data_IF_408067122386
#
_entry.id   IF_408067122386
#
_cell.length_a   1.000
_cell.length_b   1.000
_cell.length_c   1.000
_cell.angle_alpha   90.00
_cell.angle_beta   90.00
_cell.angle_gamma   90.00
#
_symmetry.space_group_name_H-M   'P 1'
#
loop_
_entity.id
_entity.type
_entity.pdbx_description
1 polymer ?
#
# COMPACT_ATOMS: atom_id res chain seq x y z
N UNK A 1 81.75 36.60 8.59
CA UNK A 1 80.82 35.15 8.34
C UNK A 1 79.49 34.96 9.01
N UNK A 2 78.69 34.86 8.19
CA UNK A 2 77.34 34.03 7.99
C UNK A 2 76.81 34.41 7.15
N UNK A 3 76.61 33.41 6.40
CA UNK A 3 75.46 33.66 5.20
C UNK A 3 73.93 32.96 5.34
N UNK A 4 73.02 33.83 5.78
CA UNK A 4 71.49 32.78 5.63
C UNK A 4 71.09 32.22 4.59
N UNK A 5 70.91 31.18 3.68
CA UNK A 5 70.09 31.20 3.06
C UNK A 5 68.92 30.59 3.16
N UNK A 6 67.85 31.65 2.82
CA UNK A 6 66.52 31.61 3.15
C UNK A 6 66.20 30.35 1.97
N UNK A 7 65.28 29.44 2.09
CA UNK A 7 64.44 28.33 2.02
C UNK A 7 63.11 28.36 1.58
N UNK A 8 63.00 28.98 0.66
CA UNK A 8 61.63 28.64 -0.26
C UNK A 8 60.75 27.43 0.08
N UNK A 9 59.87 27.08 1.24
CA UNK A 9 59.12 25.89 1.13
C UNK A 9 57.93 26.21 0.35
N UNK A 10 57.70 25.39 -1.32
CA UNK A 10 56.76 25.61 -2.14
C UNK A 10 55.61 24.46 -1.21
N UNK A 11 54.36 24.70 -0.22
CA UNK A 11 53.26 24.32 -0.02
C UNK A 11 52.85 23.85 -1.36
N UNK A 12 52.39 22.48 -1.75
CA UNK A 12 51.47 22.49 -2.98
C UNK A 12 50.19 22.06 -2.24
N UNK A 13 49.27 22.63 -2.01
CA UNK A 13 48.16 22.03 -1.69
C UNK A 13 47.24 21.26 -2.81
N UNK A 14 47.12 20.06 -2.35
CA UNK A 14 46.10 19.16 -2.86
C UNK A 14 44.62 19.18 -2.23
N UNK A 15 44.44 20.21 -3.15
CA UNK A 15 42.65 20.30 -2.95
C UNK A 15 41.98 19.22 -3.12
N UNK A 16 41.57 17.62 -2.00
CA UNK A 16 40.58 17.01 -2.53
C UNK A 16 39.48 17.44 -2.29
N UNK A 17 38.78 16.98 -3.63
CA UNK A 17 37.69 17.53 -3.97
C UNK A 17 36.43 16.14 -3.51
N UNK A 18 35.76 16.42 -2.44
CA UNK A 18 35.53 15.64 -1.82
C UNK A 18 33.52 15.31 -2.72
N UNK A 19 33.78 14.12 -3.68
CA UNK A 19 32.60 13.90 -4.43
C UNK A 19 31.79 13.30 -3.48
N UNK A 20 30.28 14.38 -3.39
CA UNK A 20 29.90 13.77 -2.97
C UNK A 20 28.49 13.76 -3.50
N UNK A 21 28.08 12.13 -3.97
CA UNK A 21 27.12 11.14 -4.27
C UNK A 21 26.07 11.85 -3.65
N UNK A 22 25.34 12.41 -4.91
CA UNK A 22 24.32 13.05 -4.44
C UNK A 22 23.23 11.65 -4.08
N UNK A 23 23.20 11.58 -2.42
CA UNK A 23 22.00 10.69 -2.21
C UNK A 23 20.73 11.14 -2.77
N UNK A 24 20.34 9.89 -3.81
CA UNK A 24 19.18 9.72 -3.92
C UNK A 24 17.65 9.54 -2.94
N UNK A 25 16.96 10.25 -3.24
CA UNK A 25 15.97 10.56 -2.43
C UNK A 25 15.20 9.16 -2.39
N UNK A 26 15.22 8.10 -1.10
CA UNK A 26 14.57 7.28 -0.89
C UNK A 26 13.06 7.04 -0.59
N UNK A 27 11.99 6.62 -1.83
CA UNK A 27 10.97 6.29 -1.50
C UNK A 27 10.52 5.15 -0.41
N UNK A 28 9.61 5.58 0.31
CA UNK A 28 9.13 4.27 1.53
C UNK A 28 8.66 3.31 0.64
N UNK A 29 8.36 1.91 0.82
CA UNK A 29 8.63 0.65 0.17
C UNK A 29 7.04 0.37 -0.21
N UNK A 30 6.38 0.99 0.40
CA UNK A 30 4.66 1.04 0.55
C UNK A 30 3.59 2.57 0.61
N UNK A 31 2.48 2.42 -0.10
CA UNK A 31 1.66 3.08 -0.01
C UNK A 31 0.14 3.11 -0.11
N UNK A 32 -0.65 3.32 0.82
CA UNK A 32 -2.09 3.05 0.27
C UNK A 32 -2.88 4.74 0.55
N UNK A 33 -4.04 4.71 0.30
CA UNK A 33 -4.98 5.76 0.08
C UNK A 33 -6.31 5.36 -0.51
N UNK A 34 -7.40 6.00 -0.33
CA UNK A 34 -8.44 6.16 -1.43
C UNK A 34 -8.28 6.56 -2.56
N UNK A 35 -9.01 5.41 -3.09
CA UNK A 35 -8.71 5.46 -5.06
C UNK A 35 -10.59 6.08 -5.58
N UNK A 36 -10.53 6.95 -6.23
CA UNK A 36 -12.10 7.67 -6.19
C UNK A 36 -13.12 7.12 -5.07
N UNK A 37 -12.60 8.28 -4.21
CA UNK A 37 -13.28 8.03 -3.20
C UNK A 37 -14.22 6.87 -2.28
N UNK A 38 -14.26 5.86 -2.87
CA UNK A 38 -14.54 4.62 -2.43
C UNK A 38 -14.01 2.96 -2.15
N UNK A 39 -12.66 3.05 -2.64
CA UNK A 39 -11.93 1.67 -2.81
C UNK A 39 -10.28 2.29 -2.57
N UNK A 40 -9.78 1.09 -1.54
CA UNK A 40 -8.78 1.56 -0.90
C UNK A 40 -7.22 0.73 -1.99
N UNK A 41 -6.65 1.51 -2.37
CA UNK A 41 -5.66 1.06 -3.49
C UNK A 41 -3.84 1.04 -2.65
N UNK A 42 -3.39 0.11 -3.15
CA UNK A 42 -1.89 0.05 -2.45
C UNK A 42 -1.05 0.34 -3.45
N UNK A 43 -0.25 0.73 -3.66
CA UNK A 43 1.23 0.92 -4.38
C UNK A 43 2.60 -0.04 -3.23
N UNK A 44 3.21 -0.42 -4.21
CA UNK A 44 4.64 -1.18 -3.61
C UNK A 44 5.70 -1.29 -4.83
N UNK A 45 6.86 -0.62 -3.76
CA UNK A 45 7.88 -0.30 -4.83
C UNK A 45 9.21 -1.15 -4.39
N UNK A 46 10.05 -1.43 -5.36
CA UNK A 46 11.28 -1.72 -5.12
C UNK A 46 12.55 -0.43 -6.02
N UNK A 47 12.66 0.29 -5.11
CA UNK A 47 13.95 1.48 -6.09
C UNK A 47 15.68 0.88 -5.61
N UNK A 48 15.83 1.14 -7.34
CA UNK A 48 17.55 0.77 -7.74
C UNK A 48 17.81 2.52 -7.93
N UNK A 49 18.45 3.10 -7.11
CA UNK A 49 19.14 4.42 -7.84
C UNK A 49 17.81 5.52 -8.03
N UNK A 50 17.87 5.73 -9.27
CA UNK A 50 16.63 6.71 -9.97
C UNK A 50 15.52 5.42 -10.62
N UNK A 51 15.66 4.55 -10.67
CA UNK A 51 14.58 3.09 -11.28
C UNK A 51 14.15 2.88 -10.63
N UNK A 52 12.10 3.03 -10.53
CA UNK A 52 11.50 1.90 -9.20
C UNK A 52 10.83 0.89 -10.26
N UNK A 53 10.63 -0.16 -9.62
CA UNK A 53 9.32 -1.23 -10.77
C UNK A 53 8.58 -1.61 -9.09
N UNK A 54 7.58 -2.36 -9.77
CA UNK A 54 6.93 -2.67 -8.56
C UNK A 54 5.08 -2.63 -9.36
N UNK A 55 4.15 -2.77 -7.91
CA UNK A 55 3.09 -2.78 -8.62
C UNK A 55 1.97 -2.28 -7.57
N UNK A 56 0.78 -1.57 -8.46
CA UNK A 56 -0.53 -1.13 -7.22
C UNK A 56 -1.38 -2.78 -7.12
N UNK A 57 -2.12 -2.50 -6.19
CA UNK A 57 -3.21 -3.79 -5.54
C UNK A 57 -4.28 -2.79 -5.38
N UNK A 58 -5.25 -3.28 -6.77
CA UNK A 58 -6.82 -2.62 -5.85
C UNK A 58 -7.86 -3.48 -6.83
N UNK A 59 -9.09 -3.60 -5.80
CA UNK A 59 -9.92 -4.56 -6.22
C UNK A 59 -9.91 -6.22 -6.37
N UNK A 60 -8.58 -6.57 -5.73
CA UNK A 60 -8.26 -7.82 -5.57
C UNK A 60 -7.49 -8.11 -7.20
N UNK A 61 -6.81 -7.59 -7.88
CA UNK A 61 -6.16 -7.14 -9.02
C UNK A 61 -4.98 -6.89 -8.59
N UNK A 62 -4.37 -7.34 -9.11
CA UNK A 62 -2.49 -6.58 -8.94
C UNK A 62 -1.51 -6.55 -10.75
N UNK A 63 -1.70 -5.00 -10.71
CA UNK A 63 -0.82 -4.44 -11.92
C UNK A 63 0.52 -3.97 -11.47
N UNK A 64 1.46 -4.60 -12.27
CA UNK A 64 3.09 -4.74 -12.41
C UNK A 64 2.99 -2.80 -12.87
N UNK A 65 4.10 -2.29 -12.51
CA UNK A 65 4.48 -1.31 -13.17
C UNK A 65 5.99 -0.70 -13.13
N UNK A 66 6.52 0.25 -14.05
CA UNK A 66 8.01 0.37 -13.71
C UNK A 66 7.94 1.91 -14.05
N UNK A 67 9.51 2.22 -13.52
CA UNK A 67 9.09 4.07 -13.74
C UNK A 67 10.99 4.23 -13.20
N UNK A 68 10.79 5.89 -13.09
CA UNK A 68 11.67 6.54 -12.44
C UNK A 68 11.75 7.99 -11.75
N UNK A 69 12.14 8.35 -10.52
CA UNK A 69 12.20 9.31 -9.94
C UNK A 69 13.10 10.13 -10.35
N UNK A 70 12.51 11.53 -11.11
CA UNK A 70 13.37 12.39 -11.15
C UNK A 70 13.31 13.71 -9.98
N UNK A 71 14.29 14.62 -10.12
CA UNK A 71 14.42 15.42 -9.01
C UNK A 71 13.52 16.61 -10.26
N UNK A 72 12.52 17.41 -8.84
CA UNK A 72 12.23 18.91 -10.00
C UNK A 72 12.32 19.90 -8.44
N UNK A 73 13.63 20.91 -8.94
CA UNK A 73 13.56 21.70 -7.67
C UNK A 73 13.87 20.87 -6.24
N UNK A 74 13.08 21.96 -5.52
CA UNK A 74 12.69 20.76 -4.36
C UNK A 74 12.07 19.37 -4.15
N UNK A 75 11.68 18.98 -4.93
CA UNK A 75 9.93 17.96 -5.23
C UNK A 75 10.83 16.96 -5.39
N UNK A 76 10.11 16.25 -5.87
CA UNK A 76 10.74 14.70 -6.96
C UNK A 76 8.85 14.46 -7.40
N UNK A 77 9.19 13.99 -8.69
CA UNK A 77 8.29 13.39 -9.47
C UNK A 77 8.97 12.19 -10.18
N UNK A 78 8.19 11.09 -9.48
CA UNK A 78 7.80 9.37 -9.97
C UNK A 78 6.85 9.01 -10.81
N UNK A 79 7.59 9.05 -11.78
CA UNK A 79 6.52 8.74 -12.93
C UNK A 79 6.77 7.04 -13.38
N UNK A 80 5.42 6.56 -13.33
CA UNK A 80 5.47 4.61 -12.83
C UNK A 80 4.16 4.32 -14.29
N UNK A 81 4.88 3.57 -15.27
CA UNK A 81 4.05 3.25 -16.06
C UNK A 81 3.33 1.14 -15.58
N UNK A 82 2.25 1.18 -15.73
CA UNK A 82 1.35 0.15 -15.46
C UNK A 82 1.89 -0.65 -17.10
N UNK A 83 2.13 -1.76 -16.47
CA UNK A 83 2.17 -3.21 -17.77
C UNK A 83 0.94 -3.70 -17.93
N UNK A 84 0.90 -3.77 -19.43
CA UNK A 84 -0.16 -4.40 -19.77
C UNK A 84 -1.17 -3.64 -20.82
N UNK A 85 -2.32 -4.29 -21.19
CA UNK A 85 -2.80 -3.71 -22.54
C UNK A 85 -4.56 -3.21 -21.58
N UNK A 86 -5.36 -2.70 -22.43
CA UNK A 86 -6.86 -2.55 -22.33
C UNK A 86 -6.93 -0.73 -21.23
N UNK A 87 -7.68 -0.86 -21.16
CA UNK A 87 -8.92 0.58 -20.53
C UNK A 87 -8.49 1.03 -18.98
N UNK A 88 -8.30 0.00 -18.36
CA UNK A 88 -7.61 -0.41 -17.02
C UNK A 88 -6.24 -0.25 -16.94
N UNK A 89 -5.71 0.33 -17.98
CA UNK A 89 -3.63 0.24 -17.86
C UNK A 89 -3.41 2.03 -17.97
N UNK A 90 -2.86 2.39 -17.14
CA UNK A 90 -1.91 3.72 -16.86
C UNK A 90 -0.86 4.06 -17.02
N UNK A 91 -0.42 5.38 -16.04
CA UNK A 91 0.57 5.73 -15.40
C UNK A 91 0.44 6.27 -14.59
N UNK A 92 1.12 6.13 -13.20
CA UNK A 92 1.25 7.01 -11.83
C UNK A 92 1.85 7.78 -12.60
N UNK A 93 1.44 9.30 -12.31
CA UNK A 93 2.67 10.61 -11.81
C UNK A 93 2.45 10.78 -10.19
N UNK A 94 3.52 10.40 -9.45
CA UNK A 94 3.65 11.00 -7.72
C UNK A 94 4.27 11.79 -7.92
N UNK A 95 3.63 13.16 -7.08
CA UNK A 95 5.09 14.04 -6.79
C UNK A 95 4.83 14.38 -4.96
N UNK A 96 6.08 14.66 -4.72
CA UNK A 96 6.41 14.29 -3.05
C UNK A 96 7.38 14.79 -3.04
N UNK A 97 8.33 15.27 -1.89
CA UNK A 97 9.11 15.88 -1.22
C UNK A 97 9.60 15.16 -0.06
N UNK A 98 8.82 14.04 1.03
CA UNK A 98 9.68 12.86 1.19
C UNK A 98 8.47 12.17 2.14
N UNK A 99 8.66 11.08 2.68
CA UNK A 99 7.55 10.13 3.41
C UNK A 99 6.89 10.65 4.32
N UNK A 100 7.06 11.64 4.91
CA UNK A 100 6.29 12.36 5.97
C UNK A 100 5.42 13.19 5.40
N UNK A 101 4.95 13.01 4.20
CA UNK A 101 3.70 13.66 3.43
C UNK A 101 3.51 13.21 2.34
N UNK A 102 1.51 13.18 2.58
CA UNK A 102 0.68 12.11 1.42
C UNK A 102 1.59 12.38 0.12
N UNK A 103 1.72 11.86 -0.50
CA UNK A 103 1.69 11.53 -2.46
C UNK A 103 0.76 12.61 -2.89
N UNK A 104 0.77 13.23 -3.28
CA UNK A 104 -0.48 13.81 -4.23
C UNK A 104 -0.30 13.04 -5.68
N UNK A 105 -1.47 11.83 -6.27
CA UNK A 105 -1.46 10.92 -7.34
C UNK A 105 -2.35 11.32 -8.34
N UNK A 106 -1.83 11.44 -9.45
CA UNK A 106 -2.40 11.55 -10.99
C UNK A 106 -2.44 10.42 -11.56
N UNK A 107 -3.33 9.56 -11.34
CA UNK A 107 -3.36 8.39 -12.37
C UNK A 107 -3.94 8.61 -13.78
N UNK A 108 -2.89 8.82 -15.35
CA UNK A 108 -3.64 8.85 -16.36
C UNK A 108 -4.10 7.81 -16.92
N UNK A 109 -4.80 7.51 -17.72
CA UNK A 109 -5.10 6.32 -18.39
C UNK A 109 -4.49 6.05 -19.42
N UNK A 110 -4.35 5.26 -20.25
CA UNK A 110 -4.29 4.96 -21.84
C UNK A 110 -4.80 5.13 -22.87
N UNK A 111 -6.29 4.85 -22.32
CA UNK A 111 -7.80 5.50 -23.29
C UNK A 111 -8.37 6.15 -23.17
N UNK A 112 -8.22 6.91 -23.91
CA UNK A 112 -8.97 8.91 -24.05
C UNK A 112 -10.42 8.41 -23.46
N UNK A 113 -11.28 7.40 -23.12
CA UNK A 113 -12.32 7.12 -23.08
C UNK A 113 -12.29 7.05 -21.30
N UNK A 114 -11.55 6.64 -20.91
CA UNK A 114 -11.44 6.73 -19.13
C UNK A 114 -10.41 8.08 -18.51
N UNK A 115 -11.62 8.95 -17.64
CA UNK A 115 -10.75 9.86 -16.59
C UNK A 115 -9.66 9.82 -16.08
N UNK A 116 -8.73 10.79 -16.01
CA UNK A 116 -7.81 10.44 -15.33
C UNK A 116 -8.50 10.81 -13.94
N UNK A 117 -7.45 9.97 -12.99
CA UNK A 117 -8.19 10.60 -11.32
C UNK A 117 -7.07 10.77 -10.43
N UNK A 118 -7.57 11.67 -9.97
CA UNK A 118 -6.26 12.06 -8.51
C UNK A 118 -7.22 11.48 -7.17
N UNK A 119 -5.64 11.60 -6.69
CA UNK A 119 -6.28 10.87 -5.26
C UNK A 119 -4.59 11.22 -4.30
N UNK A 120 -4.72 10.77 -2.76
CA UNK A 120 -3.56 10.75 -2.17
C UNK A 120 -2.85 9.92 -1.32
N UNK A 121 -1.76 9.40 -1.49
CA UNK A 121 -1.70 8.13 -0.29
C UNK A 121 -0.69 8.86 0.68
N UNK A 122 -0.87 7.71 1.67
CA UNK A 122 0.20 8.31 2.99
C UNK A 122 0.86 6.51 2.90
N UNK A 123 2.20 6.95 3.61
CA UNK A 123 3.30 5.85 3.67
C UNK A 123 2.85 5.18 4.62
N UNK A 124 2.99 3.81 4.46
CA UNK A 124 2.08 2.68 5.20
C UNK A 124 2.83 1.34 4.75
N UNK A 125 2.86 0.64 6.11
CA UNK A 125 3.30 -0.65 6.22
C UNK A 125 2.43 -2.12 6.09
N UNK A 126 2.58 -2.39 4.86
CA UNK A 126 1.35 -3.76 5.23
C UNK A 126 1.83 -4.53 6.37
N UNK A 127 0.60 -4.60 7.22
CA UNK A 127 0.84 -5.46 8.43
C UNK A 127 -0.46 -6.08 8.96
N UNK A 128 -0.17 -6.95 9.71
CA UNK A 128 -2.10 -7.65 10.59
C UNK A 128 -2.32 -6.86 11.80
N UNK A 129 -3.24 -6.09 11.25
CA UNK A 129 -4.40 -5.18 12.09
C UNK A 129 -4.35 -5.96 13.30
N UNK A 130 -3.85 -6.42 14.20
CA UNK A 130 -3.88 -7.03 15.46
C UNK A 130 -5.28 -6.38 16.49
N UNK A 131 -6.01 -7.09 16.21
CA UNK A 131 -7.28 -7.09 17.50
C UNK A 131 -7.66 -5.46 17.13
N UNK A 132 -7.61 -5.46 15.31
CA UNK A 132 -8.62 -3.88 15.09
C UNK A 132 -10.14 -4.72 14.28
N UNK A 133 -10.63 -3.73 13.94
CA UNK A 133 -12.19 -4.06 13.45
C UNK A 133 -13.45 -4.22 14.68
N UNK A 134 -14.50 -4.92 14.27
CA UNK A 134 -15.23 -4.82 15.20
C UNK A 134 -15.98 -6.11 15.81
N UNK A 135 -15.37 -7.23 15.31
CA UNK A 135 -14.94 -8.95 16.05
C UNK A 135 -13.37 -9.23 16.15
N UNK A 136 -12.82 -8.50 16.56
CA UNK A 136 -11.37 -8.90 17.01
C UNK A 136 -11.43 -9.94 17.68
N UNK A 137 -12.19 -11.06 18.45
CA UNK A 137 -12.32 -12.11 19.33
C UNK A 137 -12.11 -13.41 18.00
N UNK A 138 -12.73 -12.71 17.12
CA UNK A 138 -12.72 -14.23 15.87
C UNK A 138 -11.68 -14.37 15.61
N UNK A 139 -10.70 -13.40 15.84
CA UNK A 139 -8.81 -13.91 16.11
C UNK A 139 -8.37 -14.73 17.16
N UNK A 140 -9.06 -14.53 18.35
CA UNK A 140 -8.49 -14.72 19.53
C UNK A 140 -8.86 -16.17 20.06
N UNK A 141 -10.28 -16.51 20.00
CA UNK A 141 -10.66 -17.55 20.43
C UNK A 141 -11.98 -18.28 19.37
N UNK A 142 -11.68 -19.53 19.15
CA UNK A 142 -13.07 -20.51 18.76
C UNK A 142 -14.67 -19.29 19.22
N UNK A 143 -15.41 -19.20 17.97
CA UNK A 143 -16.38 -18.74 18.21
C UNK A 143 -17.33 -20.16 18.95
N UNK A 144 -18.35 -19.72 19.62
CA UNK A 144 -19.15 -21.03 20.35
C UNK A 144 -20.74 -21.01 19.29
N UNK A 145 -21.63 -21.62 19.04
CA UNK A 145 -23.06 -21.68 18.95
C UNK A 145 -23.63 -20.01 18.75
N UNK A 146 -23.65 -20.18 19.98
CA UNK A 146 -24.11 -18.80 20.52
C UNK A 146 -23.95 -17.52 20.00
N UNK A 147 -22.12 -17.32 19.72
CA UNK A 147 -21.92 -16.09 18.72
C UNK A 147 -22.15 -16.17 17.33
N UNK A 148 -22.56 -17.80 16.87
CA UNK A 148 -22.81 -17.37 15.55
C UNK A 148 -24.76 -17.44 15.41
N UNK A 149 -25.42 -16.91 16.05
CA UNK A 149 -26.89 -16.87 16.10
C UNK A 149 -27.14 -15.58 15.50
N UNK A 150 -26.67 -14.85 14.69
CA UNK A 150 -26.82 -13.52 14.28
C UNK A 150 -27.25 -13.41 12.52
N UNK A 151 -27.40 -11.98 12.23
CA UNK A 151 -27.96 -12.22 10.85
C UNK A 151 -26.61 -11.84 9.96
N UNK A 152 -27.63 -12.97 8.73
CA UNK A 152 -26.56 -13.49 7.72
C UNK A 152 -25.36 -12.42 7.13
N UNK A 153 -25.70 -10.93 7.26
CA UNK A 153 -24.54 -9.83 7.19
C UNK A 153 -23.37 -9.65 7.95
N UNK A 154 -24.16 -9.86 8.89
CA UNK A 154 -22.67 -9.68 10.37
C UNK A 154 -22.28 -11.04 10.47
N UNK A 155 -22.36 -12.51 9.68
CA UNK A 155 -21.54 -13.07 9.53
C UNK A 155 -20.96 -13.00 8.96
N UNK A 156 -21.25 -12.50 7.56
CA UNK A 156 -20.51 -12.33 6.17
C UNK A 156 -19.14 -11.22 6.67
N UNK A 157 -19.85 -10.17 7.37
CA UNK A 157 -18.84 -9.21 8.11
C UNK A 157 -17.52 -9.60 9.11
N UNK A 158 -17.93 -10.91 9.90
CA UNK A 158 -16.79 -11.19 10.40
C UNK A 158 -16.01 -12.01 9.72
N UNK A 159 -16.30 -12.69 8.73
CA UNK A 159 -15.43 -13.57 8.31
C UNK A 159 -14.70 -12.65 7.65
N UNK A 160 -15.00 -11.41 6.59
CA UNK A 160 -14.18 -10.69 5.82
C UNK A 160 -13.56 -9.52 6.66
N UNK A 161 -13.39 -9.41 7.85
CA UNK A 161 -12.66 -8.50 8.72
C UNK A 161 -12.04 -9.44 9.11
N UNK A 162 -11.64 -10.68 9.21
CA UNK A 162 -10.42 -11.68 9.68
C UNK A 162 -9.47 -11.70 8.00
N UNK A 163 -10.07 -11.42 6.92
CA UNK A 163 -9.41 -11.40 5.89
C UNK A 163 -9.08 -10.25 5.55
N UNK A 164 -9.77 -9.33 5.93
CA UNK A 164 -9.16 -7.43 6.02
C UNK A 164 -8.10 -7.74 6.94
N UNK A 165 -7.89 -7.98 8.39
CA UNK A 165 -6.96 -8.03 9.18
C UNK A 165 -5.73 -8.17 8.44
N UNK A 166 -5.44 -9.36 7.76
CA UNK A 166 -4.28 -9.87 6.76
C UNK A 166 -4.18 -9.24 5.52
N UNK A 167 -4.82 -7.78 5.30
CA UNK A 167 -4.58 -7.22 4.54
C UNK A 167 -4.96 -7.81 2.63
N UNK A 168 -6.18 -8.70 2.65
CA UNK A 168 -6.97 -9.27 1.93
C UNK A 168 -7.94 -8.10 0.80
N UNK A 169 -6.94 -8.07 -0.55
CA UNK A 169 -7.46 -7.31 -1.45
C UNK A 169 -8.81 -7.89 -2.08
N UNK A 170 -10.23 -7.30 -0.93
CA UNK A 170 -11.66 -7.58 -1.71
C UNK A 170 -11.74 -7.82 -3.31
N UNK A 171 -12.08 -8.23 -4.26
CA UNK A 171 -12.73 -8.30 -5.74
C UNK A 171 -13.59 -7.41 -5.40
N UNK A 172 -14.98 -7.76 -4.61
CA UNK A 172 -15.90 -7.31 -4.72
C UNK A 172 -16.40 -5.87 -4.04
N UNK A 173 -17.10 -5.04 -5.24
CA UNK A 173 -16.88 -3.79 -4.77
C UNK A 173 -17.59 -3.35 -3.26
N UNK A 174 -18.97 -4.58 -2.94
CA UNK A 174 -19.21 -4.25 -1.31
C UNK A 174 -18.20 -4.50 -0.35
N UNK A 175 -17.27 -5.08 -0.24
CA UNK A 175 -16.28 -5.30 0.95
C UNK A 175 -15.51 -4.32 0.80
N UNK A 176 -14.67 -4.55 -0.35
CA UNK A 176 -13.82 -3.34 -1.01
C UNK A 176 -14.19 -1.70 -0.52
N UNK A 177 -15.28 -1.73 -0.76
CA UNK A 177 -15.88 -0.35 -0.16
C UNK A 177 -15.76 -0.01 1.82
N UNK A 178 -16.61 -1.11 2.05
CA UNK A 178 -16.52 -1.21 3.55
C UNK A 178 -15.13 -1.05 4.13
N UNK A 179 -14.49 -2.22 4.14
CA UNK A 179 -12.87 -1.90 4.88
C UNK A 179 -12.44 -0.49 3.84
N UNK A 180 -12.46 -0.31 3.09
CA UNK A 180 -11.71 1.00 2.68
C UNK A 180 -11.65 2.20 3.35
N UNK A 181 -12.73 2.12 4.09
CA UNK A 181 -13.14 3.15 5.19
C UNK A 181 -12.01 3.30 6.88
N UNK A 182 -11.52 2.18 6.94
CA UNK A 182 -10.96 1.84 8.07
C UNK A 182 -9.58 1.97 7.74
N UNK A 183 -8.78 2.80 8.89
CA UNK A 183 -7.80 3.38 8.83
C UNK A 183 -6.60 2.20 8.99
N UNK A 184 -6.93 1.37 9.51
CA UNK A 184 -6.24 0.51 9.42
C UNK A 184 -5.97 -0.94 8.61
N UNK A 185 -7.28 -0.93 7.77
CA UNK A 185 -7.07 -1.74 6.48
C UNK A 185 -6.36 -0.99 5.35
N UNK A 186 -5.35 -1.79 4.99
CA UNK A 186 -4.64 -2.13 3.64
C UNK A 186 -4.18 -3.12 2.81
N UNK A 187 -5.19 -2.87 1.65
CA UNK A 187 -5.04 -3.96 0.49
C UNK A 187 -3.14 -4.65 0.79
N UNK A 188 -3.10 -6.17 0.59
CA UNK A 188 -1.75 -6.25 0.78
C UNK A 188 -1.57 -7.59 -0.20
N UNK A 189 -2.57 -8.29 -0.23
CA UNK A 189 -2.47 -9.74 -1.03
C UNK A 189 -4.09 -9.79 -1.64
N UNK A 190 -3.42 -10.71 -2.77
CA UNK A 190 -4.64 -11.18 -3.66
C UNK A 190 -5.20 -12.21 -3.18
N UNK A 191 -4.77 -12.76 -1.84
CA UNK A 191 -4.58 -13.96 -1.17
C UNK A 191 -3.99 -14.16 0.05
N UNK A 192 -4.76 -14.30 1.52
CA UNK A 192 -4.71 -14.58 2.77
C UNK A 192 -4.78 -15.94 3.41
N UNK A 193 -4.71 -16.76 2.67
CA UNK A 193 -5.80 -18.01 3.05
C UNK A 193 -4.60 -19.29 3.80
N UNK A 194 -3.64 -19.15 3.52
CA UNK A 194 -2.37 -19.04 3.97
C UNK A 194 -1.72 -18.67 5.28
N UNK A 195 -2.16 -17.37 5.39
CA UNK A 195 -1.82 -16.61 6.68
C UNK A 195 -2.56 -16.28 7.65
N UNK A 196 -3.71 -17.16 7.73
CA UNK A 196 -4.40 -17.58 9.01
C UNK A 196 -3.87 -17.98 9.89
N UNK A 197 -4.29 -17.44 11.22
CA UNK A 197 -4.17 -18.62 12.16
C UNK A 197 -4.78 -19.83 12.79
N UNK A 198 -4.75 -20.92 13.30
CA UNK A 198 -5.49 -21.94 13.38
C UNK A 198 -6.58 -21.60 13.73
N UNK A 199 -6.91 -20.29 14.63
CA UNK A 199 -8.45 -20.31 15.29
C UNK A 199 -8.90 -19.40 14.16
N UNK A 200 -8.23 -18.44 13.36
CA UNK A 200 -9.23 -17.63 12.15
C UNK A 200 -9.12 -18.81 11.12
N UNK A 201 -8.90 -19.89 10.81
CA UNK A 201 -9.57 -20.56 9.82
C UNK A 201 -10.37 -21.58 10.41
N UNK A 202 -10.97 -22.14 11.87
CA UNK A 202 -11.73 -22.98 12.19
C UNK A 202 -12.86 -21.93 12.35
N UNK A 203 -12.65 -20.52 12.58
CA UNK A 203 -13.89 -19.36 12.79
C UNK A 203 -14.03 -19.35 11.28
N UNK A 204 -13.28 -18.88 10.41
CA UNK A 204 -14.06 -18.94 9.02
C UNK A 204 -14.55 -19.72 8.41
N UNK A 205 -14.56 -21.44 8.86
CA UNK A 205 -14.88 -22.17 8.85
C UNK A 205 -16.57 -22.82 9.52
N UNK A 206 -16.22 -22.75 10.33
CA UNK A 206 -17.65 -22.67 10.89
C UNK A 206 -18.70 -21.22 10.24
N UNK A 207 -18.45 -20.08 10.64
CA UNK A 207 -18.95 -18.61 10.01
C UNK A 207 -19.84 -19.25 8.65
N UNK A 208 -19.01 -19.87 7.61
CA UNK A 208 -19.21 -20.47 6.47
C UNK A 208 -20.03 -21.86 6.32
N UNK A 209 -20.59 -22.18 7.49
CA UNK A 209 -21.28 -24.00 7.90
C UNK A 209 -22.48 -23.15 7.96
N UNK A 210 -22.55 -21.73 8.86
CA UNK A 210 -24.27 -21.42 9.28
C UNK A 210 -24.46 -20.06 8.16
N UNK A 211 -23.75 -19.27 7.65
CA UNK A 211 -24.42 -18.37 6.63
C UNK A 211 -25.37 -18.86 5.85
N UNK A 212 -25.50 -19.86 4.90
CA UNK A 212 -26.46 -20.35 4.19
C UNK A 212 -28.01 -20.36 4.96
N UNK A 213 -27.88 -20.93 6.37
CA UNK A 213 -29.33 -21.06 7.41
C UNK A 213 -29.71 -19.52 8.52
N UNK A 214 -28.73 -18.43 7.91
CA UNK A 214 -28.91 -17.48 8.90
C UNK A 214 -29.91 -16.40 8.23
N UNK A 215 -30.48 -16.06 9.10
CA UNK A 215 -31.57 -15.01 8.45
C UNK A 215 -31.37 -14.09 7.53
N UNK A 216 -31.69 -13.70 6.32
CA UNK A 216 -31.36 -12.36 5.67
C UNK A 216 -32.32 -10.75 6.15
N UNK A 217 -31.84 -11.08 7.11
CA UNK A 217 -32.20 -9.67 7.70
C UNK A 217 -31.22 -8.38 7.34
N UNK A 218 -31.81 -7.34 7.56
CA UNK A 218 -30.73 -6.12 7.24
C UNK A 218 -29.89 -5.96 8.67
N UNK A 219 -28.82 -5.82 8.55
CA UNK A 219 -27.79 -5.49 9.61
C UNK A 219 -27.89 -4.17 10.41
N UNK A 220 -28.36 -3.32 9.54
CA UNK A 220 -28.07 -1.81 9.81
C UNK A 220 -26.77 -1.10 9.87
N UNK A 221 -25.77 -1.53 8.99
CA UNK A 221 -24.65 -0.78 9.22
C UNK A 221 -24.67 -0.20 7.71
#
# INVERSE_FOLDING_TARGET
MQNFKQLLILTVGLATSTFSIAQTMQIAPSWTGLYNDEQKISLFFQQKGTDVSGYSLLNGKQTNFKGKIQQTDLNYTLTLNEVGQGADIGKFILEFKNNATPLEVQWLPTSKSVKPKFFNLDAQQCKYAKGQGDFPETSTRLLKDGDLQVARGELEYMRNEIYARHGYAFKTKEWANTFAMYDWYMPCYTNVEGRLSKIERENVKRIKMVEPYAQKMDWGR
#
